data_IF_394834039891
#
_entry.id   IF_394834039891
#
_cell.length_a   1.000
_cell.length_b   1.000
_cell.length_c   1.000
_cell.angle_alpha   90.00
_cell.angle_beta   90.00
_cell.angle_gamma   90.00
#
_symmetry.space_group_name_H-M   'P 1'
#
loop_
_entity.id
_entity.type
_entity.pdbx_description
1 polymer ?
#
# COMPACT_ATOMS: atom_id res chain seq x y z
N UNK A 1 -8.88 0.72 -18.02
CA UNK A 1 -7.84 1.62 -16.63
C UNK A 1 -6.28 2.20 -17.01
N UNK A 2 -6.33 3.12 -16.62
CA UNK A 2 -4.68 3.08 -17.14
C UNK A 2 -3.93 2.32 -16.40
N UNK A 3 -2.25 2.05 -16.80
CA UNK A 3 -1.58 1.03 -16.98
C UNK A 3 -0.75 2.19 -15.67
N UNK A 4 -0.86 1.94 -14.28
CA UNK A 4 0.77 2.76 -13.85
C UNK A 4 1.35 1.98 -13.22
N UNK A 5 2.21 2.31 -13.49
CA UNK A 5 3.68 1.27 -12.81
C UNK A 5 4.01 1.78 -11.62
N UNK A 6 4.28 0.38 -10.50
CA UNK A 6 4.19 1.16 -9.56
C UNK A 6 5.64 0.82 -8.99
N UNK A 7 6.29 2.16 -8.52
CA UNK A 7 7.45 2.41 -8.34
C UNK A 7 7.94 2.68 -7.08
N UNK A 8 9.08 1.76 -6.66
CA UNK A 8 9.19 1.86 -5.62
C UNK A 8 9.69 3.55 -4.69
N UNK A 9 9.49 4.16 -4.00
CA UNK A 9 9.51 4.97 -2.85
C UNK A 9 10.83 5.64 -3.06
N UNK A 10 11.40 6.75 -3.51
CA UNK A 10 12.70 6.99 -3.71
C UNK A 10 12.89 8.58 -3.23
N UNK A 11 13.51 8.98 -2.49
CA UNK A 11 14.42 10.67 -2.11
C UNK A 11 14.00 11.42 -3.22
N UNK A 12 13.16 12.34 -2.96
CA UNK A 12 12.66 13.64 -4.48
C UNK A 12 11.14 12.95 -4.78
N UNK A 13 10.48 12.20 -4.23
CA UNK A 13 9.08 12.15 -4.14
C UNK A 13 8.68 12.57 -3.11
N UNK A 14 7.27 13.06 -3.59
CA UNK A 14 5.93 13.98 -2.60
C UNK A 14 4.94 12.81 -1.87
N UNK A 15 5.46 13.48 -0.57
CA UNK A 15 4.03 12.87 0.59
C UNK A 15 3.43 13.91 0.68
N UNK A 16 2.20 13.70 1.23
CA UNK A 16 0.92 13.91 1.46
C UNK A 16 0.76 14.32 2.46
N UNK A 17 0.50 15.50 3.45
CA UNK A 17 0.12 15.09 4.55
C UNK A 17 -1.50 15.44 5.09
N UNK A 18 -1.62 15.08 6.49
CA UNK A 18 -3.05 15.37 7.22
C UNK A 18 -4.18 16.62 7.05
N UNK A 19 -2.99 17.43 6.51
CA UNK A 19 -3.68 19.03 6.68
C UNK A 19 -3.96 19.09 5.20
N UNK A 20 -3.64 18.36 4.01
CA UNK A 20 -3.62 18.36 3.00
C UNK A 20 -2.27 19.18 1.82
N UNK A 21 -1.42 19.97 2.95
CA UNK A 21 -0.17 20.54 2.33
C UNK A 21 0.92 18.96 2.17
N UNK A 22 2.05 19.22 1.60
CA UNK A 22 2.84 18.11 0.81
C UNK A 22 4.21 18.50 1.09
N UNK A 23 5.04 17.32 1.16
CA UNK A 23 6.33 17.45 1.27
C UNK A 23 7.31 16.61 0.69
N UNK A 24 8.67 17.16 0.31
CA UNK A 24 9.36 16.16 -0.51
C UNK A 24 10.28 15.36 0.91
N UNK A 25 10.40 13.96 0.10
CA UNK A 25 11.17 13.11 0.65
C UNK A 25 12.45 13.84 0.62
N UNK A 26 13.29 13.87 2.01
CA UNK A 26 14.67 14.87 1.61
C UNK A 26 15.73 13.70 2.14
N UNK A 27 15.31 12.38 2.63
CA UNK A 27 16.33 11.40 3.30
C UNK A 27 15.30 10.36 3.04
N UNK A 28 16.04 9.10 3.25
CA UNK A 28 15.15 7.52 3.21
C UNK A 28 16.39 6.71 4.08
N UNK A 29 16.26 6.20 5.10
CA UNK A 29 17.52 5.32 5.75
C UNK A 29 16.49 4.16 6.32
N UNK A 30 16.81 2.60 6.40
CA UNK A 30 16.90 1.65 7.14
C UNK A 30 17.69 1.44 8.03
N UNK A 31 16.96 1.06 8.92
CA UNK A 31 17.36 0.18 10.26
C UNK A 31 17.44 -1.00 10.74
N UNK A 32 18.30 -1.57 11.42
CA UNK A 32 18.34 -3.27 11.41
C UNK A 32 17.54 -2.68 12.97
N UNK A 33 16.40 -3.61 13.62
CA UNK A 33 16.34 -3.49 14.81
C UNK A 33 16.03 -4.96 15.57
N UNK A 34 15.98 -5.08 17.07
CA UNK A 34 15.39 -6.65 17.15
C UNK A 34 14.29 -6.93 16.47
N UNK A 35 14.73 -8.61 16.07
CA UNK A 35 13.51 -9.38 15.39
C UNK A 35 12.68 -9.28 15.95
N UNK A 36 12.49 -9.26 17.43
CA UNK A 36 11.15 -9.70 17.94
C UNK A 36 10.33 -7.83 18.61
N UNK A 37 10.96 -7.33 17.78
CA UNK A 37 10.53 -6.37 18.20
C UNK A 37 8.88 -6.08 17.21
N UNK A 38 8.20 -6.12 18.58
CA UNK A 38 6.27 -5.76 17.92
C UNK A 38 6.02 -4.32 17.03
N UNK A 39 5.36 -4.79 15.85
CA UNK A 39 4.87 -4.11 14.88
C UNK A 39 3.73 -4.53 14.57
N UNK A 40 2.70 -3.07 14.39
CA UNK A 40 1.28 -3.51 14.23
C UNK A 40 0.63 -2.53 12.83
N UNK A 41 0.13 -3.47 11.95
CA UNK A 41 -0.97 -3.11 11.00
C UNK A 41 -2.15 -3.34 11.73
N UNK A 42 -2.89 -1.98 10.98
CA UNK A 42 -4.36 -1.93 11.03
C UNK A 42 -5.40 -2.87 10.34
N UNK A 43 -6.40 -3.11 10.56
CA UNK A 43 -7.63 -3.38 9.38
C UNK A 43 -8.84 -2.02 9.22
N UNK A 44 -8.37 -1.89 8.19
CA UNK A 44 -9.29 -0.86 7.87
C UNK A 44 -10.58 -1.32 7.15
N UNK A 45 -11.72 -0.02 7.20
CA UNK A 45 -12.89 -0.81 6.37
C UNK A 45 -12.40 1.10 5.31
N UNK A 46 -13.83 1.13 4.21
CA UNK A 46 -13.68 2.09 3.25
C UNK A 46 -11.72 2.04 2.33
N UNK A 47 -11.34 3.04 1.96
CA UNK A 47 -10.50 2.75 0.95
C UNK A 47 -9.00 2.55 1.28
N UNK A 48 -8.99 1.60 2.53
CA UNK A 48 -7.46 1.11 3.23
C UNK A 48 -6.43 2.14 2.87
N UNK A 49 -6.82 3.36 3.90
CA UNK A 49 -5.90 4.74 3.81
C UNK A 49 -6.01 5.44 5.10
N UNK A 50 -4.85 5.75 5.98
CA UNK A 50 -4.73 6.03 7.14
C UNK A 50 -3.28 7.37 7.44
N UNK A 51 -3.78 7.62 8.07
CA UNK A 51 -2.65 8.86 8.53
C UNK A 51 -1.52 8.16 9.39
N UNK A 52 0.01 8.08 9.64
CA UNK A 52 1.07 7.45 10.13
C UNK A 52 1.71 8.81 10.38
N UNK A 53 1.71 8.66 11.52
CA UNK A 53 2.91 10.10 11.85
C UNK A 53 2.33 11.79 11.16
N UNK A 54 1.01 11.21 10.88
CA UNK A 54 0.90 12.76 9.86
C UNK A 54 0.72 12.16 8.27
N UNK A 55 1.56 11.46 7.89
CA UNK A 55 1.29 11.03 6.34
C UNK A 55 0.21 10.22 6.07
N UNK A 56 -0.14 10.53 4.89
CA UNK A 56 -0.94 9.44 3.97
C UNK A 56 -0.22 8.32 3.75
N UNK A 57 -0.76 6.75 4.15
CA UNK A 57 -0.53 5.77 3.36
C UNK A 57 -1.19 5.28 3.30
N UNK A 58 -0.86 3.94 2.75
CA UNK A 58 -1.92 3.23 2.07
C UNK A 58 -1.86 1.54 2.93
N UNK A 59 -2.54 1.39 3.24
CA UNK A 59 -2.56 -0.58 3.60
C UNK A 59 -3.00 -1.23 2.76
N UNK A 60 -2.80 -2.61 2.72
CA UNK A 60 -3.03 -3.96 1.56
C UNK A 60 -4.18 -3.70 1.91
N UNK A 61 -5.20 -3.76 1.02
CA UNK A 61 -6.39 -4.52 0.86
C UNK A 61 -6.48 -6.09 0.65
N UNK A 62 -7.68 -5.97 1.32
CA UNK A 62 -8.39 -7.29 1.17
C UNK A 62 -7.73 -8.09 0.31
N UNK A 63 -7.21 -9.25 -0.34
CA UNK A 63 -7.30 -10.34 -1.46
C UNK A 63 -8.95 -10.84 -1.47
N UNK A 64 -9.37 -11.01 -2.64
CA UNK A 64 -10.70 -11.47 -2.98
C UNK A 64 -10.18 -12.96 -3.16
N UNK A 65 -11.34 -14.12 -2.89
CA UNK A 65 -11.05 -15.08 -2.82
C UNK A 65 -11.33 -15.53 -4.46
N UNK A 66 -10.88 -16.49 -5.15
CA UNK A 66 -11.31 -17.40 -6.33
C UNK A 66 -12.82 -17.22 -6.84
N UNK A 67 -13.77 -17.26 -5.90
CA UNK A 67 -15.38 -17.26 -6.34
C UNK A 67 -15.38 -15.93 -6.87
N UNK A 68 -15.21 -14.62 -7.02
CA UNK A 68 -15.40 -13.42 -7.03
C UNK A 68 -14.44 -12.63 -8.08
N UNK A 69 -13.29 -13.17 -8.61
CA UNK A 69 -12.70 -12.85 -9.76
C UNK A 69 -13.00 -12.45 -11.28
N UNK A 70 -13.84 -12.85 -11.20
CA UNK A 70 -15.01 -13.24 -12.44
C UNK A 70 -15.76 -12.49 -12.86
N UNK A 71 -15.62 -11.22 -12.21
CA UNK A 71 -17.04 -10.73 -12.55
C UNK A 71 -16.11 -9.22 -12.28
N UNK A 72 -15.18 -8.34 -12.17
CA UNK A 72 -14.88 -7.66 -11.01
C UNK A 72 -13.31 -6.90 -12.01
N UNK A 73 -13.34 -6.61 -13.20
CA UNK A 73 -12.16 -6.08 -14.15
C UNK A 73 -11.36 -5.21 -13.35
N UNK A 74 -11.18 -5.09 -12.00
CA UNK A 74 -10.34 -4.22 -10.87
C UNK A 74 -10.35 -4.57 -9.58
N UNK A 75 -9.52 -5.12 -9.49
CA UNK A 75 -9.09 -5.90 -8.03
C UNK A 75 -7.94 -7.31 -7.74
N UNK A 76 -7.13 -7.30 -7.13
CA UNK A 76 -5.91 -8.37 -6.81
C UNK A 76 -6.54 -9.62 -6.88
N UNK A 77 -6.63 -10.96 -7.60
CA UNK A 77 -6.90 -12.15 -7.30
C UNK A 77 -5.57 -12.66 -6.47
N UNK A 78 -6.02 -13.22 -5.93
CA UNK A 78 -5.42 -14.28 -4.78
C UNK A 78 -5.78 -16.06 -5.29
N UNK A 79 -4.67 -16.13 -5.86
CA UNK A 79 -4.84 -17.52 -6.32
C UNK A 79 -3.39 -17.98 -4.84
N UNK A 80 -4.30 -19.24 -4.17
CA UNK A 80 -3.38 -20.43 -3.27
C UNK A 80 -2.30 -19.23 -2.46
N UNK A 81 -3.06 -18.09 -1.80
CA UNK A 81 -2.42 -17.24 -0.69
C UNK A 81 -1.20 -16.27 -1.06
N UNK A 82 -1.20 -16.63 -2.96
CA UNK A 82 -0.41 -15.52 -3.77
C UNK A 82 -1.31 -14.37 -3.84
N UNK A 83 -0.87 -12.95 -4.03
CA UNK A 83 -1.37 -12.01 -4.31
C UNK A 83 -0.91 -12.19 -5.49
N UNK A 84 -1.46 -12.44 -7.43
CA UNK A 84 -1.12 -12.11 -8.01
C UNK A 84 -1.65 -11.38 -8.63
N UNK A 85 -1.17 -10.11 -9.32
CA UNK A 85 -1.64 -8.74 -9.79
C UNK A 85 -1.20 -9.34 -11.58
N UNK A 86 -2.26 -9.59 -12.23
CA UNK A 86 -2.51 -9.73 -13.71
C UNK A 86 -2.03 -8.83 -14.37
N UNK A 87 -0.84 -8.79 -15.00
CA UNK A 87 -0.65 -7.82 -15.81
C UNK A 87 -0.88 -8.50 -17.51
N UNK A 88 -1.40 -8.20 -18.03
CA UNK A 88 -2.14 -8.47 -19.47
C UNK A 88 -0.26 -8.18 -19.86
#
# INVERSE_FOLDING_TARGET
MPNFEILPLKVGDILVKENGESEYIRTMSSISVDPETQLYNFKLDGNNTYYANGYLVHNKSQCLTNSDCSSVGVGSCCNNGTCTILVN
#
